data_IF_826647618226
#
_entry.id   IF_826647618226
#
_cell.length_a   1.000
_cell.length_b   1.000
_cell.length_c   1.000
_cell.angle_alpha   90.00
_cell.angle_beta   90.00
_cell.angle_gamma   90.00
#
_symmetry.space_group_name_H-M   'P 1'
#
loop_
_entity.id
_entity.type
_entity.pdbx_description
1 polymer ?
#
# COMPACT_ATOMS: atom_id res chain seq x y z
N UNK A 1 -9.18 15.55 84.64
CA UNK A 1 -8.45 15.24 83.43
C UNK A 1 -9.18 14.87 82.21
N UNK A 2 -9.20 15.31 80.93
CA UNK A 2 -9.54 14.94 79.57
C UNK A 2 -8.94 13.57 79.03
N UNK A 3 -9.69 12.65 78.58
CA UNK A 3 -9.33 11.53 77.24
C UNK A 3 -10.50 11.84 76.41
N UNK A 4 -10.44 11.97 75.32
CA UNK A 4 -11.56 11.74 73.99
C UNK A 4 -11.68 10.59 73.84
N UNK A 5 -12.95 9.97 73.48
CA UNK A 5 -13.17 8.67 72.86
C UNK A 5 -13.25 8.79 71.42
N UNK A 6 -12.22 8.69 70.50
CA UNK A 6 -12.27 8.50 69.30
C UNK A 6 -13.34 7.72 69.17
N UNK A 7 -14.25 8.31 68.26
CA UNK A 7 -15.42 8.17 67.77
C UNK A 7 -14.94 7.46 66.26
N UNK A 8 -14.34 6.03 65.91
CA UNK A 8 -13.96 6.16 64.63
C UNK A 8 -15.58 5.42 63.88
N UNK A 9 -16.11 6.44 63.74
CA UNK A 9 -17.46 6.38 62.51
C UNK A 9 -17.01 6.36 61.21
N UNK A 10 -16.37 5.07 60.90
CA UNK A 10 -16.06 5.07 59.65
C UNK A 10 -16.95 4.70 58.95
N UNK A 11 -17.26 6.04 58.20
CA UNK A 11 -18.69 6.35 57.30
C UNK A 11 -18.70 5.70 56.12
N UNK A 12 -18.87 4.71 56.35
CA UNK A 12 -19.21 3.83 54.58
C UNK A 12 -19.97 5.17 53.95
N UNK A 13 -19.45 5.37 53.52
CA UNK A 13 -20.36 6.06 51.80
C UNK A 13 -20.84 5.27 51.20
N UNK A 14 -22.11 4.55 51.22
CA UNK A 14 -22.21 4.23 50.13
C UNK A 14 -23.10 4.83 49.49
N UNK A 15 -21.75 5.49 48.51
CA UNK A 15 -21.58 6.21 47.58
C UNK A 15 -23.09 5.51 46.15
N UNK A 16 -23.91 6.38 46.05
CA UNK A 16 -25.40 5.95 45.32
C UNK A 16 -24.67 5.96 44.05
N UNK A 17 -24.49 4.74 43.38
CA UNK A 17 -23.93 3.98 41.84
C UNK A 17 -25.27 5.06 41.01
N UNK A 18 -25.89 6.28 41.24
CA UNK A 18 -27.08 5.99 39.82
C UNK A 18 -26.55 7.17 39.21
N UNK A 19 -25.41 7.65 38.81
CA UNK A 19 -24.82 8.74 37.98
C UNK A 19 -23.56 8.38 36.96
N UNK A 20 -22.33 7.24 37.68
CA UNK A 20 -21.35 6.47 37.80
C UNK A 20 -21.74 5.27 36.51
N UNK A 21 -22.73 4.94 36.15
CA UNK A 21 -22.78 3.93 35.70
C UNK A 21 -23.24 4.09 33.72
N UNK A 22 -24.02 4.92 34.19
CA UNK A 22 -24.11 6.02 32.80
C UNK A 22 -23.19 6.37 31.79
N UNK A 23 -22.30 6.90 32.92
CA UNK A 23 -21.04 7.61 32.12
C UNK A 23 -19.83 6.65 32.19
N UNK A 24 -19.55 5.67 32.28
CA UNK A 24 -18.99 4.60 32.59
C UNK A 24 -19.30 4.11 31.12
N UNK A 25 -20.54 3.73 31.03
CA UNK A 25 -21.04 2.90 29.78
C UNK A 25 -20.56 3.37 28.74
N UNK A 26 -21.04 5.09 28.68
CA UNK A 26 -20.87 5.70 27.77
C UNK A 26 -19.40 5.65 27.61
N UNK A 27 -18.37 6.30 28.14
CA UNK A 27 -16.82 6.12 28.27
C UNK A 27 -16.11 4.79 27.79
N UNK A 28 -16.68 3.40 28.00
CA UNK A 28 -16.48 2.39 27.49
C UNK A 28 -17.09 2.20 25.76
N UNK A 29 -18.30 2.66 25.71
CA UNK A 29 -18.69 2.40 24.03
C UNK A 29 -17.82 3.66 23.65
N UNK A 30 -17.46 4.56 24.02
CA UNK A 30 -16.42 5.48 23.57
C UNK A 30 -14.88 4.93 23.30
N UNK A 31 -14.45 4.33 23.80
CA UNK A 31 -13.31 3.60 23.91
C UNK A 31 -13.30 2.58 23.10
N UNK A 32 -14.17 1.75 22.31
CA UNK A 32 -14.51 0.50 22.31
C UNK A 32 -14.48 1.02 20.68
N UNK A 33 -15.56 2.33 20.31
CA UNK A 33 -15.71 3.09 18.94
C UNK A 33 -14.21 3.52 18.23
N UNK A 34 -13.45 3.93 19.64
CA UNK A 34 -12.34 4.74 19.06
C UNK A 34 -11.47 3.65 18.95
N UNK A 35 -11.35 2.42 19.81
CA UNK A 35 -10.57 1.59 19.03
C UNK A 35 -10.78 0.68 18.18
N UNK A 36 -12.24 0.47 17.88
CA UNK A 36 -12.71 0.02 16.33
C UNK A 36 -11.99 0.76 15.30
N UNK A 37 -12.52 1.90 15.01
CA UNK A 37 -12.42 3.17 13.91
C UNK A 37 -10.16 3.00 14.11
N UNK A 38 -8.95 3.17 15.23
CA UNK A 38 -8.14 2.65 14.82
C UNK A 38 -7.95 1.53 14.55
N UNK A 39 -8.53 0.20 14.77
CA UNK A 39 -8.45 -1.55 13.65
C UNK A 39 -9.04 -1.32 12.58
N UNK A 40 -10.12 -0.37 12.43
CA UNK A 40 -10.18 -0.37 10.42
C UNK A 40 -9.24 0.66 10.09
N UNK A 41 -8.67 1.33 10.46
CA UNK A 41 -7.95 2.57 9.86
C UNK A 41 -6.28 1.56 9.35
N UNK A 42 -6.20 0.16 10.76
CA UNK A 42 -4.42 -0.13 10.03
C UNK A 42 -5.37 -0.66 9.34
N UNK A 43 -6.72 -1.47 9.16
CA UNK A 43 -6.92 -2.69 8.05
C UNK A 43 -6.76 -2.06 6.45
N UNK A 44 -7.35 -1.18 6.12
CA UNK A 44 -7.27 -0.24 5.25
C UNK A 44 -6.25 0.34 4.81
N UNK A 45 -5.01 0.31 5.58
CA UNK A 45 -3.35 1.04 5.41
C UNK A 45 -2.71 -0.28 4.56
N UNK A 46 -2.71 -1.47 5.96
CA UNK A 46 -2.28 -2.54 5.05
C UNK A 46 -2.85 -3.65 3.78
N UNK A 47 -4.14 -3.32 3.97
CA UNK A 47 -4.59 -4.10 2.32
C UNK A 47 -4.08 -2.81 1.17
N UNK A 48 -4.11 -1.56 1.77
CA UNK A 48 -3.56 -0.36 0.88
C UNK A 48 -2.20 -0.75 0.22
N UNK A 49 -1.37 -1.50 1.23
CA UNK A 49 0.56 -1.92 1.01
C UNK A 49 0.55 -2.89 0.24
N UNK A 50 -0.58 -3.52 0.91
CA UNK A 50 -0.31 -5.66 0.22
C UNK A 50 -0.63 -5.09 -1.52
N UNK A 51 -1.88 -4.46 -2.25
CA UNK A 51 -2.09 -4.52 -3.36
C UNK A 51 -0.91 -3.53 -3.82
N UNK A 52 -0.17 -2.87 -3.54
CA UNK A 52 1.10 -2.07 -4.07
C UNK A 52 1.92 -3.09 -4.34
N UNK A 53 2.27 -3.74 -3.19
CA UNK A 53 3.12 -4.95 -3.49
C UNK A 53 2.76 -5.81 -4.11
N UNK A 54 1.75 -6.28 -4.92
CA UNK A 54 1.20 -7.34 -5.66
C UNK A 54 1.05 -7.21 -6.95
N UNK A 55 0.96 -5.71 -7.15
CA UNK A 55 1.34 -5.07 -8.42
C UNK A 55 2.62 -4.95 -8.89
N UNK A 56 3.32 -4.98 -7.77
CA UNK A 56 4.65 -5.09 -8.27
C UNK A 56 5.32 -6.38 -8.59
N UNK A 57 5.07 -7.20 -7.69
CA UNK A 57 5.23 -8.95 -8.17
C UNK A 57 4.72 -8.87 -9.45
N UNK A 58 3.09 -9.02 -9.69
CA UNK A 58 3.07 -9.31 -10.92
C UNK A 58 3.79 -8.56 -12.43
N UNK A 59 4.50 -7.38 -12.61
CA UNK A 59 5.24 -6.69 -12.75
C UNK A 59 5.89 -7.12 -13.10
N UNK A 60 6.98 -7.29 -12.08
CA UNK A 60 8.26 -8.74 -12.45
C UNK A 60 8.11 -9.28 -12.94
N UNK A 61 7.15 -10.28 -12.39
CA UNK A 61 6.87 -11.79 -13.10
C UNK A 61 6.89 -11.45 -14.75
N UNK A 62 5.83 -10.12 -14.71
CA UNK A 62 5.70 -9.90 -16.79
C UNK A 62 6.92 -10.11 -17.24
N UNK A 63 7.63 -9.02 -16.41
CA UNK A 63 9.20 -8.76 -16.77
C UNK A 63 10.21 -10.23 -17.31
N UNK A 64 10.02 -10.45 -16.23
CA UNK A 64 10.85 -12.32 -16.17
C UNK A 64 9.90 -13.11 -17.57
N UNK A 65 8.97 -13.18 -17.32
CA UNK A 65 8.70 -13.55 -18.55
C UNK A 65 8.60 -13.38 -19.73
N UNK A 66 8.94 -12.18 -19.84
CA UNK A 66 9.20 -11.22 -21.24
C UNK A 66 10.65 -11.91 -21.67
N UNK A 67 11.85 -11.46 -20.94
CA UNK A 67 13.45 -11.82 -20.51
C UNK A 67 13.07 -12.76 -20.94
N UNK A 68 12.65 -14.22 -20.49
CA UNK A 68 12.93 -15.74 -20.79
C UNK A 68 12.06 -16.03 -22.54
N UNK A 69 10.69 -15.40 -22.48
CA UNK A 69 10.56 -15.56 -24.15
C UNK A 69 11.29 -14.54 -25.34
N UNK A 70 12.19 -14.08 -24.70
CA UNK A 70 13.07 -13.10 -25.92
C UNK A 70 14.18 -13.65 -26.04
N UNK A 71 14.80 -15.00 -25.39
CA UNK A 71 15.82 -15.90 -25.30
C UNK A 71 15.76 -16.63 -26.85
N UNK A 72 14.31 -17.11 -27.00
CA UNK A 72 13.72 -17.39 -27.91
C UNK A 72 13.28 -16.78 -29.43
N UNK A 73 14.35 -16.19 -30.61
CA UNK A 73 14.16 -15.48 -31.19
C UNK A 73 13.32 -15.60 -32.48
N UNK A 74 12.83 -16.47 -32.56
CA UNK A 74 11.20 -16.84 -33.24
C UNK A 74 10.56 -15.94 -33.15
N UNK A 75 10.05 -16.16 -31.63
CA UNK A 75 8.69 -15.77 -31.23
C UNK A 75 8.74 -14.74 -30.25
N UNK A 76 9.91 -13.73 -30.33
CA UNK A 76 9.95 -12.62 -29.54
C UNK A 76 9.07 -11.82 -29.45
N UNK A 77 8.56 -11.15 -30.59
CA UNK A 77 7.29 -10.31 -30.92
C UNK A 77 6.31 -10.78 -30.31
N UNK A 78 5.44 -11.86 -31.15
CA UNK A 78 4.32 -12.51 -30.64
C UNK A 78 4.37 -12.65 -28.98
N UNK A 79 5.05 -12.97 -28.23
CA UNK A 79 5.62 -13.30 -26.90
C UNK A 79 5.77 -12.15 -26.13
N UNK A 80 5.67 -11.01 -26.90
CA UNK A 80 5.76 -9.70 -26.22
C UNK A 80 4.18 -9.02 -26.57
N UNK A 81 3.63 -9.08 -27.07
CA UNK A 81 2.50 -8.31 -27.85
C UNK A 81 1.17 -9.23 -26.73
N UNK A 82 1.73 -10.93 -26.26
CA UNK A 82 0.36 -11.37 -25.58
C UNK A 82 0.67 -10.82 -24.20
N UNK A 83 2.18 -10.29 -23.65
CA UNK A 83 2.60 -10.37 -22.38
C UNK A 83 2.15 -8.40 -22.53
N UNK A 84 2.14 -8.18 -23.30
CA UNK A 84 1.30 -6.35 -23.15
C UNK A 84 0.59 -6.68 -23.00
N UNK A 85 -0.69 -7.64 -23.59
CA UNK A 85 -1.92 -7.92 -23.44
C UNK A 85 -2.19 -8.16 -21.86
N UNK A 86 -1.44 -9.49 -21.25
CA UNK A 86 -1.63 -9.58 -19.88
C UNK A 86 -0.90 -8.43 -19.27
N UNK A 87 -0.08 -7.52 -19.41
CA UNK A 87 0.25 -6.22 -18.59
C UNK A 87 -1.15 -5.27 -18.37
N UNK A 88 -2.08 -5.24 -19.77
CA UNK A 88 -2.88 -4.10 -19.35
C UNK A 88 -3.73 -5.07 -18.66
N UNK A 89 -4.13 -6.50 -18.59
CA UNK A 89 -5.27 -7.17 -17.55
C UNK A 89 -5.05 -7.18 -16.52
N UNK A 90 -3.58 -7.36 -16.06
CA UNK A 90 -3.05 -7.25 -14.07
C UNK A 90 -2.66 -5.98 -14.22
N UNK A 91 -2.42 -5.13 -14.64
CA UNK A 91 -2.21 -4.05 -14.10
C UNK A 91 -2.93 -2.77 -14.49
N UNK A 92 -3.48 -1.76 -13.80
CA UNK A 92 -3.93 -0.56 -14.09
C UNK A 92 -3.24 0.05 -15.06
N UNK A 93 -3.63 0.43 -16.48
CA UNK A 93 -3.02 1.04 -17.50
C UNK A 93 -1.95 0.33 -17.96
N UNK A 94 -1.59 -0.86 -17.56
CA UNK A 94 -0.37 -1.37 -17.97
C UNK A 94 -0.28 -1.91 -19.05
N UNK A 95 1.15 -1.35 -19.69
CA UNK A 95 1.82 -1.59 -20.58
C UNK A 95 3.34 -2.52 -20.53
N UNK A 96 3.60 -2.98 -21.37
CA UNK A 96 4.89 -3.98 -21.57
C UNK A 96 5.69 -3.24 -22.85
N UNK A 97 7.06 -3.10 -22.76
CA UNK A 97 8.24 -3.18 -23.91
C UNK A 97 9.36 -3.15 -23.37
N UNK A 98 10.41 -3.78 -24.81
CA UNK A 98 11.57 -4.30 -24.71
C UNK A 98 12.39 -2.79 -24.77
N UNK A 99 13.32 -2.33 -24.20
CA UNK A 99 14.34 -1.38 -24.59
C UNK A 99 15.31 -2.14 -24.75
N UNK A 100 16.22 -2.07 -25.59
CA UNK A 100 17.32 -2.43 -26.10
C UNK A 100 18.96 -1.69 -25.87
N UNK A 101 20.13 -2.12 -25.55
CA UNK A 101 21.46 -1.31 -25.15
C UNK A 101 22.46 -1.84 -25.17
N UNK A 102 22.63 -2.06 -27.08
CA UNK A 102 24.03 -2.49 -27.09
C UNK A 102 23.64 -4.27 -26.75
N UNK A 103 24.71 -4.87 -25.56
CA UNK A 103 24.52 -6.47 -25.55
C UNK A 103 23.21 -6.73 -24.67
N UNK A 104 23.09 -5.71 -23.99
CA UNK A 104 22.22 -6.06 -22.67
C UNK A 104 20.54 -4.87 -23.58
N UNK A 105 19.60 -6.43 -23.27
CA UNK A 105 18.24 -5.91 -23.71
C UNK A 105 17.50 -5.58 -22.02
N UNK A 106 16.42 -4.62 -22.15
CA UNK A 106 15.75 -4.44 -20.47
C UNK A 106 14.41 -4.77 -20.73
N UNK A 107 13.65 -5.86 -20.38
CA UNK A 107 11.89 -5.63 -20.05
C UNK A 107 11.92 -5.23 -19.11
N UNK A 108 10.60 -3.99 -20.02
CA UNK A 108 9.56 -3.10 -18.65
C UNK A 108 8.79 -2.91 -18.71
N UNK A 109 7.69 -3.34 -17.60
CA UNK A 109 6.26 -2.74 -17.27
C UNK A 109 6.50 -1.89 -16.25
N UNK A 110 5.44 -0.90 -17.01
CA UNK A 110 4.83 0.12 -16.56
C UNK A 110 3.59 -0.07 -16.13
N UNK A 111 2.75 0.56 -14.95
CA UNK A 111 1.30 0.85 -14.59
C UNK A 111 1.13 2.14 -14.44
N UNK A 112 -0.27 2.55 -14.38
CA UNK A 112 -0.74 3.79 -13.25
C UNK A 112 -0.65 3.48 -11.79
N UNK A 113 0.29 4.46 -11.26
CA UNK A 113 0.33 4.46 -9.91
C UNK A 113 -1.07 4.88 -9.25
N UNK A 114 -1.18 4.04 -7.81
CA UNK A 114 -2.37 3.95 -7.07
C UNK A 114 -2.23 5.12 -6.48
N UNK A 115 -1.75 6.46 -6.58
CA UNK A 115 -1.71 7.76 -5.59
C UNK A 115 -2.68 7.50 -4.36
N UNK A 116 -2.39 7.13 -3.48
CA UNK A 116 -3.15 7.13 -2.53
C UNK A 116 -3.82 8.48 -1.34
N UNK A 117 -2.47 9.60 -1.36
CA UNK A 117 -2.80 10.23 -1.06
C UNK A 117 -3.24 11.80 -2.15
N UNK A 118 -4.52 12.79 -1.50
CA UNK A 118 -4.26 13.78 -2.27
C UNK A 118 -3.73 14.46 -2.76
N UNK A 119 -3.08 14.77 -4.02
CA UNK A 119 -1.55 15.69 -4.35
C UNK A 119 -2.08 17.36 -3.67
N UNK A 120 -1.86 16.99 -2.23
CA UNK A 120 -2.07 18.30 -1.71
C UNK A 120 -0.92 19.21 -1.84
N UNK A 121 -1.31 20.31 -3.40
CA UNK A 121 -0.17 21.58 -3.62
C UNK A 121 0.63 20.95 -4.55
N UNK A 122 0.56 21.57 -5.21
CA UNK A 122 1.80 21.66 -6.46
C UNK A 122 2.45 20.67 -7.52
N UNK A 123 1.35 20.46 -8.55
CA UNK A 123 1.58 19.75 -9.67
C UNK A 123 3.11 20.24 -10.46
N UNK A 124 3.95 20.64 -9.41
CA UNK A 124 5.53 20.39 -10.16
C UNK A 124 5.62 19.13 -10.49
N UNK A 125 5.47 19.11 -12.28
CA UNK A 125 5.83 17.98 -12.94
C UNK A 125 7.28 17.03 -12.65
N UNK A 126 6.96 16.40 -11.54
CA UNK A 126 7.79 15.31 -11.01
C UNK A 126 8.68 14.70 -12.03
N UNK A 127 10.15 14.63 -12.33
CA UNK A 127 10.40 14.63 -13.10
C UNK A 127 10.68 12.77 -13.26
N UNK A 128 10.43 12.29 -14.60
CA UNK A 128 9.65 11.33 -14.89
C UNK A 128 11.13 10.42 -14.23
N UNK A 129 10.74 9.37 -13.42
CA UNK A 129 11.80 8.75 -12.55
C UNK A 129 12.26 7.48 -13.86
N UNK A 130 13.50 7.38 -14.15
CA UNK A 130 14.17 6.84 -14.86
C UNK A 130 13.75 5.29 -14.39
N UNK A 131 13.61 4.55 -15.73
CA UNK A 131 13.14 2.99 -15.55
C UNK A 131 14.02 1.94 -16.43
N UNK A 132 15.29 2.13 -15.79
CA UNK A 132 15.94 1.37 -16.63
C UNK A 132 17.20 3.06 -17.65
N UNK A 133 17.06 2.65 -19.10
CA UNK A 133 17.68 3.74 -19.80
C UNK A 133 16.16 4.73 -20.42
N UNK A 134 15.10 4.35 -20.08
CA UNK A 134 14.08 5.33 -20.43
C UNK A 134 13.28 6.33 -19.32
N UNK A 135 12.99 6.99 -19.15
CA UNK A 135 11.97 7.89 -18.62
C UNK A 135 11.11 6.90 -18.60
N UNK A 136 10.33 6.97 -17.09
CA UNK A 136 8.71 6.16 -16.78
C UNK A 136 7.82 7.40 -17.49
N UNK A 137 6.34 7.11 -18.15
CA UNK A 137 5.80 8.40 -17.59
C UNK A 137 5.36 9.01 -16.22
N UNK A 138 5.24 9.85 -16.02
CA UNK A 138 4.87 10.91 -14.97
C UNK A 138 3.55 10.46 -14.58
N UNK A 139 3.76 9.94 -13.22
CA UNK A 139 2.77 9.22 -12.35
C UNK A 139 2.48 7.76 -12.64
N UNK A 140 2.99 7.25 -13.69
CA UNK A 140 3.33 5.94 -13.48
C UNK A 140 4.33 5.11 -12.21
N UNK A 141 3.83 3.67 -11.99
CA UNK A 141 5.18 3.06 -11.70
C UNK A 141 6.06 2.14 -12.50
N UNK A 142 6.65 1.81 -12.13
CA UNK A 142 7.78 0.95 -13.37
C UNK A 142 8.56 -0.06 -13.06
N UNK A 143 8.66 -1.43 -13.18
CA UNK A 143 9.73 -2.24 -13.21
C UNK A 143 10.45 -2.58 -14.53
N UNK A 144 11.56 -2.51 -14.23
CA UNK A 144 12.89 -2.49 -15.41
C UNK A 144 13.69 -4.20 -14.83
N UNK A 145 13.94 -4.92 -15.73
CA UNK A 145 14.49 -6.26 -15.73
C UNK A 145 16.00 -5.72 -17.08
N UNK A 146 16.99 -6.24 -16.85
CA UNK A 146 18.00 -6.14 -17.67
C UNK A 146 18.61 -7.29 -17.53
N UNK A 147 18.80 -7.89 -18.81
CA UNK A 147 19.41 -9.30 -19.17
C UNK A 147 19.95 -9.47 -20.62
N UNK A 148 20.62 -10.51 -20.51
CA UNK A 148 21.62 -10.64 -21.86
C UNK A 148 20.87 -11.10 -22.93
N UNK A 149 21.20 -11.01 -24.27
CA UNK A 149 20.55 -11.48 -25.33
C UNK A 149 20.83 -12.79 -25.92
#
# INVERSE_FOLDING_TARGET
>A
MRQPAFNTGLRVHASTCNGSSLIEVMLAVALVAVSALGLIAVQVWTAREARAMTLRESAAWIADSIAEATRTPSTGDVALNQWRTWASVLLPHGDASIGESGAVAAARVTWASVRDRPALGDASAQPAEPCGDVDAPAGSSCVALAFAK
#
